data_IF_490080162731
#
_entry.id   IF_490080162731
#
_cell.length_a   1.000
_cell.length_b   1.000
_cell.length_c   1.000
_cell.angle_alpha   90.00
_cell.angle_beta   90.00
_cell.angle_gamma   90.00
#
_symmetry.space_group_name_H-M   'P 1'
#
loop_
_entity.id
_entity.type
_entity.pdbx_description
1 polymer ?
#
# COMPACT_ATOMS: atom_id res chain seq x y z
N UNK A 1 -43.10 3.98 -16.40
CA UNK A 1 -42.74 3.89 -17.87
C UNK A 1 -42.38 5.04 -18.33
N UNK A 2 -41.16 5.05 -19.20
CA UNK A 2 -40.58 6.20 -19.63
C UNK A 2 -40.99 6.74 -20.92
N UNK A 3 -40.85 8.16 -21.03
CA UNK A 3 -41.71 8.89 -22.28
C UNK A 3 -39.93 9.34 -23.48
N UNK A 4 -38.66 8.75 -23.12
CA UNK A 4 -37.75 9.05 -23.95
C UNK A 4 -37.73 9.29 -25.22
N UNK A 5 -37.45 9.81 -25.39
CA UNK A 5 -37.24 10.68 -27.31
C UNK A 5 -35.56 10.28 -27.93
N UNK A 6 -34.52 11.07 -26.67
CA UNK A 6 -33.20 11.30 -27.44
C UNK A 6 -32.27 10.41 -27.31
N UNK A 7 -32.37 9.42 -25.46
CA UNK A 7 -31.60 8.46 -24.69
C UNK A 7 -31.28 7.41 -25.54
N UNK A 8 -32.22 7.31 -26.27
CA UNK A 8 -32.16 5.54 -26.49
C UNK A 8 -32.72 4.76 -25.69
N UNK A 9 -33.09 5.08 -24.78
CA UNK A 9 -32.99 4.45 -23.22
C UNK A 9 -31.43 3.70 -22.56
N UNK A 10 -30.12 4.08 -23.52
CA UNK A 10 -29.08 3.60 -22.76
C UNK A 10 -28.41 4.83 -22.20
N UNK A 11 -29.48 5.52 -21.52
CA UNK A 11 -28.25 6.83 -20.44
C UNK A 11 -29.73 6.99 -19.29
N UNK A 12 -28.88 7.41 -18.05
CA UNK A 12 -29.78 8.04 -16.94
C UNK A 12 -30.75 8.51 -17.20
N UNK A 13 -30.69 9.46 -18.04
CA UNK A 13 -31.89 10.62 -18.41
C UNK A 13 -33.42 9.55 -18.47
N UNK A 14 -33.29 7.74 -18.55
CA UNK A 14 -34.01 6.76 -18.82
C UNK A 14 -34.06 6.45 -17.26
N UNK A 15 -35.26 6.27 -16.56
CA UNK A 15 -35.70 5.35 -15.47
C UNK A 15 -35.97 4.24 -15.57
N UNK A 16 -36.08 3.77 -16.18
CA UNK A 16 -35.79 2.05 -16.62
C UNK A 16 -34.68 1.72 -16.64
N UNK A 17 -33.86 2.65 -17.25
CA UNK A 17 -32.25 2.46 -17.94
C UNK A 17 -31.40 2.87 -16.01
N UNK A 18 -32.15 3.63 -15.77
CA UNK A 18 -30.94 4.03 -14.29
C UNK A 18 -31.27 3.11 -13.18
N UNK A 19 -32.82 2.34 -13.12
CA UNK A 19 -33.58 1.27 -12.54
C UNK A 19 -32.72 0.05 -12.69
N UNK A 20 -31.67 -0.16 -13.93
CA UNK A 20 -31.28 -1.21 -14.54
C UNK A 20 -32.60 -2.24 -14.75
N UNK A 21 -33.74 -2.05 -15.21
CA UNK A 21 -34.63 -2.99 -15.55
C UNK A 21 -34.10 -2.16 -17.23
N UNK A 22 -35.42 -3.40 -18.15
CA UNK A 22 -35.81 -3.08 -19.80
C UNK A 22 -37.26 -2.63 -19.66
N UNK A 23 -36.96 -1.67 -20.63
CA UNK A 23 -38.09 -0.89 -21.34
C UNK A 23 -39.10 -2.18 -21.58
N UNK A 24 -40.63 -1.89 -21.39
CA UNK A 24 -41.62 -2.81 -21.74
C UNK A 24 -42.67 -2.20 -22.39
N UNK A 25 -43.81 -2.80 -22.72
CA UNK A 25 -45.27 -2.27 -23.60
C UNK A 25 -45.41 -1.01 -22.93
N UNK A 26 -45.71 -0.82 -21.59
CA UNK A 26 -45.86 0.05 -20.89
C UNK A 26 -44.98 1.57 -21.31
N UNK A 27 -43.85 1.73 -21.82
CA UNK A 27 -43.20 2.63 -22.41
C UNK A 27 -43.56 3.52 -23.44
N UNK A 28 -43.27 4.66 -23.37
CA UNK A 28 -43.73 5.43 -24.94
C UNK A 28 -42.23 5.97 -25.05
N UNK A 29 -41.70 5.40 -25.26
CA UNK A 29 -40.26 5.94 -25.53
C UNK A 29 -40.06 5.56 -27.18
N UNK A 30 -39.53 6.52 -27.75
CA UNK A 30 -39.42 6.40 -29.64
C UNK A 30 -37.99 6.03 -29.81
N UNK A 31 -37.39 5.22 -29.97
CA UNK A 31 -35.90 4.51 -30.34
C UNK A 31 -35.53 3.83 -29.37
N UNK A 32 -36.17 3.19 -28.98
CA UNK A 32 -35.75 2.04 -27.64
C UNK A 32 -34.53 1.42 -27.92
N UNK A 33 -33.57 1.55 -27.38
CA UNK A 33 -32.56 0.46 -27.75
C UNK A 33 -32.27 -0.53 -26.22
N UNK A 34 -33.14 -0.30 -25.16
CA UNK A 34 -33.10 -0.74 -23.98
C UNK A 34 -34.37 -1.82 -23.65
N UNK A 35 -34.01 -2.93 -24.47
CA UNK A 35 -34.26 -4.29 -24.76
C UNK A 35 -33.10 -5.62 -24.52
N UNK A 36 -33.66 -7.02 -24.56
CA UNK A 36 -33.23 -7.48 -24.08
C UNK A 36 -32.21 -7.99 -24.93
N UNK A 37 -32.63 -8.02 -26.42
CA UNK A 37 -31.70 -8.43 -27.71
C UNK A 37 -31.13 -6.59 -28.20
N UNK A 38 -30.94 -5.98 -27.80
CA UNK A 38 -30.15 -4.47 -28.83
C UNK A 38 -28.72 -4.98 -28.57
N UNK A 39 -28.00 -4.85 -29.84
CA UNK A 39 -26.91 -4.85 -29.80
C UNK A 39 -26.20 -3.76 -29.17
N UNK A 40 -27.04 -2.83 -29.42
CA UNK A 40 -25.58 -1.47 -28.80
C UNK A 40 -25.98 -1.36 -26.54
N UNK A 41 -27.21 -2.34 -26.32
CA UNK A 41 -27.32 -2.57 -24.86
C UNK A 41 -25.98 -3.33 -24.75
N UNK A 42 -25.75 -4.64 -25.69
CA UNK A 42 -24.61 -5.91 -25.38
C UNK A 42 -23.57 -5.39 -25.31
N UNK A 43 -22.87 -4.53 -26.83
CA UNK A 43 -22.00 -3.58 -26.29
C UNK A 43 -21.52 -3.04 -25.15
N UNK A 44 -22.12 -1.85 -24.35
CA UNK A 44 -22.20 -1.77 -23.80
C UNK A 44 -22.09 -2.22 -21.89
N UNK A 45 -22.91 -3.36 -22.12
CA UNK A 45 -22.39 -4.32 -21.20
C UNK A 45 -21.57 -4.81 -20.96
N UNK A 46 -20.90 -5.51 -22.50
CA UNK A 46 -19.14 -5.89 -22.72
C UNK A 46 -18.09 -5.24 -21.93
N UNK A 47 -18.63 -4.20 -22.63
CA UNK A 47 -17.49 -2.62 -21.93
C UNK A 47 -17.73 -2.63 -20.65
N UNK A 48 -18.49 -2.51 -20.05
CA UNK A 48 -18.35 -2.44 -18.41
C UNK A 48 -17.42 -3.75 -18.26
N UNK A 49 -18.30 -5.00 -17.96
CA UNK A 49 -16.83 -6.55 -17.88
C UNK A 49 -15.75 -5.79 -18.35
N UNK A 50 -15.51 -5.83 -19.27
CA UNK A 50 -13.91 -5.27 -19.49
C UNK A 50 -13.18 -4.55 -18.97
N UNK A 51 -13.94 -3.42 -17.96
CA UNK A 51 -13.58 -2.18 -17.29
C UNK A 51 -13.47 -2.75 -15.73
N UNK A 52 -14.46 -3.31 -15.57
CA UNK A 52 -14.79 -4.15 -14.45
C UNK A 52 -13.24 -5.06 -14.23
N UNK A 53 -12.98 -6.03 -15.27
CA UNK A 53 -11.72 -7.00 -15.34
C UNK A 53 -10.32 -5.72 -14.80
N UNK A 54 -10.17 -4.87 -15.56
CA UNK A 54 -9.09 -4.06 -15.45
C UNK A 54 -9.27 -3.41 -13.99
N UNK A 55 -9.47 -3.12 -13.44
CA UNK A 55 -9.95 -2.42 -12.46
C UNK A 55 -9.55 -3.17 -11.18
N UNK A 56 -10.37 -4.92 -11.34
CA UNK A 56 -9.67 -6.21 -10.53
C UNK A 56 -8.63 -6.25 -10.66
N UNK A 57 -8.19 -6.45 -11.71
CA UNK A 57 -6.65 -6.68 -12.48
C UNK A 57 -5.76 -5.43 -12.02
N UNK A 58 -5.37 -4.20 -11.55
CA UNK A 58 -4.93 -3.79 -10.85
C UNK A 58 -5.35 -3.52 -9.28
N UNK A 59 -6.27 -3.46 -8.74
CA UNK A 59 -6.79 -3.83 -7.77
C UNK A 59 -5.56 -5.13 -6.87
N UNK A 60 -5.83 -6.34 -7.95
CA UNK A 60 -4.97 -7.17 -7.69
C UNK A 60 -3.72 -7.29 -7.74
N UNK A 61 -3.16 -5.84 -8.80
CA UNK A 61 -1.49 -5.91 -8.37
C UNK A 61 -1.40 -4.87 -7.43
N UNK A 62 -1.84 -4.60 -7.06
CA UNK A 62 -1.90 -2.98 -5.78
C UNK A 62 -1.80 -4.06 -4.71
N UNK A 63 -2.57 -4.63 -4.65
CA UNK A 63 -2.74 -5.25 -3.24
C UNK A 63 -1.54 -6.33 -3.02
N UNK A 64 -1.26 -6.96 -4.14
CA UNK A 64 0.13 -8.08 -4.71
C UNK A 64 1.48 -7.83 -3.81
N UNK A 65 1.09 -5.29 -4.44
CA UNK A 65 2.66 -5.28 -4.25
C UNK A 65 2.47 -4.76 -3.02
N UNK A 66 1.49 -4.04 -2.10
CA UNK A 66 1.18 -3.65 -0.91
C UNK A 66 1.58 -4.84 -0.20
N UNK A 67 1.18 -5.82 -0.31
CA UNK A 67 0.92 -6.94 0.91
C UNK A 67 2.93 -7.44 0.63
N UNK A 68 3.43 -7.97 -0.66
CA UNK A 68 4.62 -7.72 -0.47
C UNK A 68 6.18 -6.57 -0.17
N UNK A 69 5.54 -5.17 -0.06
CA UNK A 69 6.12 -3.95 0.72
C UNK A 69 5.67 -4.33 2.31
N UNK A 70 4.54 -5.37 2.73
CA UNK A 70 4.38 -5.38 4.07
C UNK A 70 4.98 -6.73 4.87
N UNK A 71 5.55 -7.42 3.51
CA UNK A 71 6.07 -8.71 4.03
C UNK A 71 7.63 -8.31 3.96
N UNK A 72 7.89 -7.81 2.89
CA UNK A 72 9.47 -7.06 3.28
C UNK A 72 9.66 -6.30 4.75
N UNK A 73 8.45 -6.00 5.35
CA UNK A 73 8.65 -5.19 6.52
C UNK A 73 8.28 -6.31 7.63
N UNK A 74 7.76 -7.44 7.27
CA UNK A 74 7.87 -7.94 8.53
C UNK A 74 7.86 -9.76 8.51
N UNK A 75 8.41 -10.38 7.32
CA UNK A 75 8.81 -11.48 7.03
C UNK A 75 9.97 -12.13 7.89
N UNK A 76 9.75 -12.95 8.73
CA UNK A 76 11.22 -13.63 9.00
C UNK A 76 11.84 -14.31 7.96
N UNK A 77 13.12 -14.69 7.49
CA UNK A 77 13.80 -15.15 6.57
C UNK A 77 13.43 -16.97 7.02
N UNK A 78 13.71 -17.73 5.46
CA UNK A 78 13.38 -18.95 5.77
C UNK A 78 14.52 -19.52 6.66
N UNK A 79 14.30 -20.91 7.14
CA UNK A 79 15.01 -21.57 8.02
C UNK A 79 15.91 -21.98 6.88
N UNK A 80 17.28 -21.91 6.60
CA UNK A 80 18.74 -22.76 5.78
C UNK A 80 18.88 -23.15 6.94
N UNK A 81 19.06 -24.90 7.33
CA UNK A 81 19.72 -25.30 7.80
C UNK A 81 21.25 -25.43 7.89
N UNK A 82 21.94 -25.61 8.98
CA UNK A 82 23.58 -25.38 9.03
C UNK A 82 24.92 -24.89 8.71
N UNK A 83 24.91 -23.92 9.68
CA UNK A 83 26.64 -23.11 9.63
C UNK A 83 26.19 -21.68 10.24
N UNK A 84 26.16 -21.75 11.98
CA UNK A 84 26.91 -20.73 12.51
C UNK A 84 27.05 -18.95 12.30
N UNK A 85 25.93 -18.26 12.80
CA UNK A 85 26.20 -17.24 12.61
C UNK A 85 24.81 -16.47 12.73
N UNK A 86 24.37 -15.61 13.82
CA UNK A 86 22.69 -14.64 13.62
C UNK A 86 23.00 -13.88 12.77
N UNK A 87 21.95 -14.09 11.97
CA UNK A 87 22.09 -12.59 10.60
C UNK A 87 21.65 -11.74 10.70
N UNK A 88 22.24 -10.18 10.58
CA UNK A 88 21.92 -9.42 10.94
C UNK A 88 20.29 -8.94 11.25
N UNK A 89 19.87 -9.20 10.17
CA UNK A 89 17.76 -9.14 10.59
C UNK A 89 17.11 -9.02 11.60
N UNK A 90 17.78 -9.68 12.57
CA UNK A 90 16.99 -10.27 14.14
C UNK A 90 17.10 -8.86 14.95
N UNK A 91 18.05 -7.70 14.59
CA UNK A 91 18.95 -6.76 14.92
C UNK A 91 18.16 -5.47 14.84
N UNK A 92 17.68 -4.80 13.70
CA UNK A 92 17.39 -3.90 13.28
C UNK A 92 15.64 -4.65 12.85
N UNK A 93 14.80 -4.07 14.20
CA UNK A 93 13.81 -3.95 13.86
C UNK A 93 12.83 -2.78 13.62
N UNK A 94 11.31 -2.93 12.83
CA UNK A 94 10.64 -1.66 13.02
C UNK A 94 10.61 -0.87 14.40
N UNK A 95 11.00 -1.10 15.83
CA UNK A 95 11.20 -0.62 17.17
C UNK A 95 12.58 0.20 16.66
N UNK A 96 13.62 -0.61 16.71
CA UNK A 96 14.89 0.02 16.41
C UNK A 96 15.03 0.78 15.32
N UNK A 97 14.47 0.72 14.12
CA UNK A 97 14.60 1.89 12.88
C UNK A 97 13.70 2.81 13.74
N UNK A 98 12.73 3.19 13.94
CA UNK A 98 11.56 4.24 14.72
C UNK A 98 12.28 4.93 15.84
N UNK A 99 13.02 4.42 16.63
CA UNK A 99 13.92 5.15 17.87
C UNK A 99 15.05 5.73 17.09
N UNK A 100 15.75 4.98 15.76
CA UNK A 100 16.96 6.04 15.19
C UNK A 100 16.80 6.85 14.42
N UNK A 101 14.78 7.12 13.62
CA UNK A 101 14.79 7.86 13.64
C UNK A 101 14.20 9.62 14.39
N UNK A 102 13.43 9.11 15.74
CA UNK A 102 13.35 9.90 16.56
C UNK A 102 14.77 10.92 17.00
N UNK A 103 16.19 9.55 17.44
CA UNK A 103 16.76 10.31 17.69
C UNK A 103 17.31 11.37 16.35
N UNK A 104 17.50 10.91 15.24
CA UNK A 104 17.78 11.85 14.31
C UNK A 104 16.68 13.35 13.98
N UNK A 105 15.32 13.28 14.18
CA UNK A 105 14.60 14.24 14.21
C UNK A 105 14.69 14.94 15.41
N UNK A 106 14.79 14.53 16.71
CA UNK A 106 15.54 15.31 17.72
C UNK A 106 16.55 16.33 18.20
N UNK A 107 17.71 15.53 16.88
CA UNK A 107 18.58 15.91 16.58
C UNK A 107 19.00 17.43 15.81
N UNK A 108 17.90 16.88 14.75
CA UNK A 108 17.61 18.22 13.43
C UNK A 108 16.99 19.41 14.49
N UNK A 109 16.03 18.99 15.11
CA UNK A 109 15.06 20.39 15.95
C UNK A 109 15.89 20.92 16.92
N UNK A 110 16.82 20.55 17.77
CA UNK A 110 18.13 20.69 18.63
C UNK A 110 18.71 21.87 17.65
N UNK A 111 19.24 21.37 16.40
CA UNK A 111 20.28 22.54 15.88
C UNK A 111 19.63 23.47 15.13
N UNK A 112 18.69 23.70 14.90
CA UNK A 112 17.39 24.82 14.91
C UNK A 112 17.28 25.09 15.49
N UNK A 113 16.88 25.01 16.99
CA UNK A 113 16.68 26.14 18.14
C UNK A 113 17.95 26.40 18.76
N UNK A 114 19.02 25.66 18.28
CA UNK A 114 20.66 26.44 18.51
C UNK A 114 20.81 27.17 17.31
N UNK A 115 20.24 27.69 16.51
CA UNK A 115 20.21 28.71 15.50
C UNK A 115 21.58 27.83 14.47
N UNK A 116 21.55 26.98 14.54
CA UNK A 116 22.69 26.41 13.69
C UNK A 116 22.61 26.85 12.22
N UNK A 117 23.78 26.47 11.26
CA UNK A 117 23.78 26.50 9.67
C UNK A 117 23.36 25.00 9.29
N UNK A 118 22.56 25.32 8.26
CA UNK A 118 22.31 24.20 7.37
C UNK A 118 23.20 22.75 7.35
N UNK A 119 24.63 23.50 6.66
CA UNK A 119 25.86 22.48 7.02
C UNK A 119 26.23 22.23 8.13
N UNK A 120 26.20 22.43 9.60
CA UNK A 120 26.29 22.51 10.60
C UNK A 120 25.27 21.57 11.34
N UNK A 121 23.92 21.73 10.77
CA UNK A 121 22.57 20.90 11.71
C UNK A 121 22.67 19.35 10.53
N UNK A 122 23.17 19.55 9.07
CA UNK A 122 23.65 17.89 8.44
C UNK A 122 24.21 17.15 8.94
N UNK A 123 25.77 18.02 9.83
CA UNK A 123 26.71 17.16 10.35
C UNK A 123 26.11 16.84 11.44
N UNK A 124 25.34 17.19 12.44
CA UNK A 124 25.13 16.92 13.35
C UNK A 124 24.48 15.86 13.53
N UNK A 125 23.45 15.08 12.53
CA UNK A 125 22.57 14.36 12.13
C UNK A 125 23.24 13.20 11.89
N UNK A 126 23.76 13.68 10.35
CA UNK A 126 25.49 12.28 10.58
C UNK A 126 25.73 11.48 11.39
N UNK A 127 26.18 12.44 12.63
CA UNK A 127 26.70 12.46 13.85
C UNK A 127 26.18 11.01 14.32
N UNK A 128 24.92 11.80 14.83
CA UNK A 128 24.36 11.08 15.58
C UNK A 128 23.34 9.99 15.01
N UNK A 129 23.27 9.67 13.34
CA UNK A 129 23.16 8.43 13.00
C UNK A 129 24.28 7.53 13.10
N UNK A 130 25.75 7.83 13.10
CA UNK A 130 26.88 7.21 12.79
C UNK A 130 26.51 6.81 14.66
N UNK A 131 26.14 7.16 15.81
CA UNK A 131 25.80 6.87 17.27
C UNK A 131 24.80 6.04 17.72
N UNK A 132 23.94 6.15 16.50
CA UNK A 132 22.95 5.29 16.75
C UNK A 132 23.18 3.96 16.14
N UNK A 133 23.91 3.90 14.83
CA UNK A 133 24.39 2.83 14.51
C UNK A 133 25.23 1.47 15.43
N UNK A 134 26.84 2.62 15.77
CA UNK A 134 27.18 1.64 16.89
C UNK A 134 26.97 1.56 18.09
N UNK A 135 25.94 2.02 18.29
CA UNK A 135 24.87 0.94 19.77
C UNK A 135 24.30 0.05 19.15
N UNK A 136 23.19 -0.17 17.99
CA UNK A 136 22.72 -1.25 16.77
C UNK A 136 24.35 -2.35 17.08
N UNK A 137 25.38 -1.85 16.31
CA UNK A 137 26.23 -3.11 16.21
C UNK A 137 26.63 -3.27 17.82
N UNK A 138 26.91 -2.43 18.59
CA UNK A 138 27.60 -2.97 19.81
C UNK A 138 26.20 -4.11 20.59
N UNK A 139 25.30 -3.54 20.76
CA UNK A 139 23.86 -4.43 21.14
C UNK A 139 23.67 -6.04 20.38
N UNK A 140 23.93 -5.76 19.39
CA UNK A 140 24.31 -7.21 18.02
C UNK A 140 25.71 -8.00 18.51
N UNK A 141 26.88 -7.69 19.20
CA UNK A 141 27.96 -7.97 19.57
C UNK A 141 27.54 -8.63 20.79
N UNK A 142 26.90 -8.09 21.67
CA UNK A 142 26.96 -8.24 23.09
C UNK A 142 26.11 -9.31 23.31
N UNK A 143 25.06 -10.08 22.24
CA UNK A 143 24.38 -11.29 22.21
C UNK A 143 24.97 -12.23 22.08
N UNK A 144 26.48 -12.27 21.77
CA UNK A 144 27.71 -13.18 22.05
C UNK A 144 28.27 -13.51 22.68
N UNK A 145 28.80 -12.72 24.19
CA UNK A 145 29.14 -13.22 25.32
C UNK A 145 28.15 -13.16 26.27
N UNK A 146 27.72 -14.49 26.71
CA UNK A 146 27.79 -14.96 27.80
C UNK A 146 28.29 -16.28 27.99
N UNK A 147 29.63 -16.07 28.33
CA UNK A 147 29.99 -17.70 28.84
C UNK A 147 29.33 -17.79 29.96
N UNK A 148 28.32 -18.71 30.19
CA UNK A 148 27.94 -19.18 31.12
C UNK A 148 29.22 -19.43 32.35
N UNK A 149 29.17 -18.86 33.51
CA UNK A 149 30.58 -19.15 34.25
C UNK A 149 29.95 -19.28 35.69
N UNK A 150 29.68 -20.21 36.37
CA UNK A 150 29.84 -20.59 37.65
C UNK A 150 28.49 -20.52 38.64
N UNK A 151 27.56 -21.72 38.47
CA UNK A 151 28.36 -22.57 39.76
C UNK A 151 27.48 -23.69 40.40
N UNK A 152 27.73 -24.77 40.23
CA UNK A 152 27.74 -26.35 41.07
C UNK A 152 28.88 -26.65 40.26
#
# INVERSE_FOLDING_TARGET
GCNCKRSGCLKNYCECYEAKIMCSSICKCIGCKNFEESPERKTLMHLADAAEVRVQQQTAAKTKLSSQISDLLTRPAPVLTSGGGRLPFTFVTKEVADATCDCLLAQAEQAEKAGKSKAVAERMILEEFGRCLMRIINSAGKSKSDPCAMNC
#
